data_IF_507195409092
#
_entry.id   IF_507195409092
#
_cell.length_a   1.000
_cell.length_b   1.000
_cell.length_c   1.000
_cell.angle_alpha   90.00
_cell.angle_beta   90.00
_cell.angle_gamma   90.00
#
_symmetry.space_group_name_H-M   'P 1'
#
loop_
_entity.id
_entity.type
_entity.pdbx_description
1 polymer ?
#
# COMPACT_ATOMS: atom_id res chain seq x y z
N UNK A 1 -19.69 -31.10 -21.99
CA UNK A 1 -19.67 -32.99 -21.61
C UNK A 1 -19.65 -33.76 -22.56
N UNK A 2 -19.96 -33.41 -24.15
CA UNK A 2 -19.28 -34.19 -25.39
C UNK A 2 -17.94 -34.96 -25.21
N UNK A 3 -16.46 -33.89 -24.72
CA UNK A 3 -15.64 -34.46 -24.91
C UNK A 3 -15.02 -35.30 -23.83
N UNK A 4 -15.95 -35.66 -22.59
CA UNK A 4 -16.20 -36.46 -21.40
C UNK A 4 -16.64 -37.79 -21.91
N UNK A 5 -16.62 -38.50 -22.76
CA UNK A 5 -17.59 -39.46 -23.57
C UNK A 5 -19.06 -39.70 -23.36
N UNK A 6 -19.91 -38.13 -22.85
CA UNK A 6 -21.01 -38.57 -23.07
C UNK A 6 -21.75 -39.34 -24.22
N UNK A 7 -22.58 -39.69 -24.09
CA UNK A 7 -23.59 -40.53 -23.68
C UNK A 7 -23.17 -41.24 -22.22
N UNK A 8 -21.70 -41.93 -22.78
CA UNK A 8 -21.27 -43.05 -21.27
C UNK A 8 -20.88 -42.28 -20.13
N UNK A 9 -20.90 -42.89 -19.01
CA UNK A 9 -20.60 -42.10 -17.90
C UNK A 9 -19.11 -42.71 -18.09
N UNK A 10 -17.94 -41.35 -17.69
CA UNK A 10 -16.89 -41.61 -17.37
C UNK A 10 -16.55 -40.58 -16.15
N UNK A 11 -15.28 -41.46 -15.59
CA UNK A 11 -14.92 -40.60 -14.85
C UNK A 11 -14.74 -39.05 -14.52
N UNK A 12 -13.95 -38.63 -15.95
CA UNK A 12 -14.06 -37.21 -16.05
C UNK A 12 -15.16 -36.70 -16.51
N UNK A 13 -16.07 -36.92 -16.79
CA UNK A 13 -17.19 -36.23 -16.56
C UNK A 13 -18.01 -35.79 -14.98
N UNK A 14 -17.81 -36.81 -14.01
CA UNK A 14 -18.44 -37.06 -12.83
C UNK A 14 -17.12 -36.43 -12.12
N UNK A 15 -16.33 -35.77 -12.62
CA UNK A 15 -15.14 -35.26 -12.26
C UNK A 15 -15.54 -33.26 -12.34
N UNK A 16 -15.45 -33.70 -13.74
CA UNK A 16 -15.53 -32.20 -14.34
C UNK A 16 -16.97 -31.67 -14.61
N UNK A 17 -17.99 -32.20 -14.67
CA UNK A 17 -19.30 -31.59 -14.84
C UNK A 17 -19.95 -31.78 -13.21
N UNK A 18 -20.75 -30.66 -12.66
CA UNK A 18 -21.15 -29.52 -13.14
C UNK A 18 -19.74 -29.21 -13.01
N UNK A 19 -18.97 -27.85 -13.25
CA UNK A 19 -18.66 -26.76 -13.14
C UNK A 19 -19.31 -25.86 -11.73
N UNK A 20 -18.03 -25.21 -11.16
CA UNK A 20 -18.00 -24.11 -10.18
C UNK A 20 -18.46 -22.62 -10.80
N UNK A 21 -17.53 -22.46 -11.01
CA UNK A 21 -17.99 -20.71 -11.48
C UNK A 21 -17.13 -20.47 -13.24
N UNK A 22 -18.51 -20.33 -13.72
CA UNK A 22 -18.64 -19.83 -14.73
C UNK A 22 -17.64 -18.34 -15.30
N UNK A 23 -16.62 -17.96 -15.97
CA UNK A 23 -16.54 -16.19 -16.16
C UNK A 23 -16.61 -15.91 -17.63
N UNK A 24 -18.00 -14.59 -17.56
CA UNK A 24 -18.00 -14.40 -18.62
C UNK A 24 -17.96 -12.94 -18.89
N UNK A 25 -18.67 -12.03 -19.65
CA UNK A 25 -18.89 -11.05 -20.51
C UNK A 25 -20.57 -10.79 -19.80
N UNK A 26 -21.10 -10.30 -19.43
CA UNK A 26 -22.38 -9.63 -19.32
C UNK A 26 -23.14 -9.73 -20.62
N UNK A 27 -22.61 -9.40 -21.50
CA UNK A 27 -23.35 -8.71 -23.08
C UNK A 27 -23.75 -10.28 -24.10
N UNK A 28 -22.96 -11.38 -23.47
CA UNK A 28 -23.28 -12.59 -23.27
C UNK A 28 -24.24 -13.75 -23.03
N UNK A 29 -25.14 -13.11 -22.00
CA UNK A 29 -25.65 -13.89 -21.18
C UNK A 29 -26.64 -14.87 -22.09
N UNK A 30 -27.93 -13.88 -22.55
CA UNK A 30 -28.87 -14.81 -23.41
C UNK A 30 -28.18 -16.04 -24.34
N UNK A 31 -26.58 -15.36 -25.37
CA UNK A 31 -26.31 -15.93 -25.90
C UNK A 31 -25.69 -17.27 -26.26
N UNK A 32 -24.85 -17.22 -24.66
CA UNK A 32 -24.17 -18.13 -24.48
C UNK A 32 -24.40 -19.25 -23.24
N UNK A 33 -24.77 -17.75 -21.62
CA UNK A 33 -24.51 -18.85 -20.65
C UNK A 33 -26.09 -19.65 -20.50
N UNK A 34 -27.31 -18.74 -20.94
CA UNK A 34 -28.38 -19.46 -21.30
C UNK A 34 -28.68 -20.66 -22.34
N UNK A 35 -28.05 -20.84 -23.18
CA UNK A 35 -27.56 -21.76 -23.43
C UNK A 35 -26.89 -23.03 -23.14
N UNK A 36 -25.89 -22.84 -22.10
CA UNK A 36 -25.18 -23.77 -21.58
C UNK A 36 -26.16 -24.52 -20.23
N UNK A 37 -27.15 -23.44 -19.65
CA UNK A 37 -27.77 -23.79 -19.04
C UNK A 37 -29.24 -24.87 -19.37
N UNK A 38 -29.54 -24.73 -20.26
CA UNK A 38 -30.98 -25.00 -21.41
C UNK A 38 -29.87 -26.79 -21.82
N UNK A 39 -28.69 -26.63 -22.38
CA UNK A 39 -27.88 -27.77 -22.60
C UNK A 39 -27.81 -28.78 -21.63
N UNK A 40 -27.29 -28.65 -20.15
CA UNK A 40 -27.35 -29.42 -18.73
C UNK A 40 -28.70 -29.74 -18.59
N UNK A 41 -29.17 -28.79 -18.42
CA UNK A 41 -30.49 -29.33 -17.66
C UNK A 41 -31.52 -30.42 -19.19
N UNK A 42 -31.14 -30.16 -20.06
CA UNK A 42 -31.93 -31.15 -21.54
C UNK A 42 -31.03 -32.38 -21.36
N UNK A 43 -29.98 -32.05 -20.95
CA UNK A 43 -29.15 -33.79 -21.83
C UNK A 43 -28.40 -34.41 -20.42
N UNK A 44 -28.33 -33.80 -19.27
CA UNK A 44 -27.70 -34.19 -17.88
C UNK A 44 -28.70 -34.28 -16.81
N UNK A 45 -29.89 -33.41 -17.40
CA UNK A 45 -30.60 -32.90 -15.78
C UNK A 45 -30.32 -32.17 -14.42
N UNK A 46 -29.14 -31.56 -14.97
CA UNK A 46 -27.96 -30.78 -13.85
C UNK A 46 -27.59 -29.63 -14.43
N UNK A 47 -27.68 -28.24 -13.83
CA UNK A 47 -27.30 -26.71 -14.28
C UNK A 47 -25.31 -27.19 -14.43
N UNK A 48 -24.77 -26.35 -15.48
CA UNK A 48 -23.97 -26.68 -15.08
C UNK A 48 -22.54 -26.15 -14.71
N UNK A 49 -22.79 -25.02 -13.65
CA UNK A 49 -21.98 -24.81 -12.80
C UNK A 49 -23.07 -23.49 -11.84
N UNK A 50 -22.62 -23.55 -10.48
CA UNK A 50 -23.40 -22.97 -9.13
C UNK A 50 -23.11 -21.45 -9.57
N UNK A 51 -22.15 -20.68 -10.03
CA UNK A 51 -21.73 -19.36 -9.57
C UNK A 51 -21.82 -18.47 -11.89
N UNK A 52 -22.05 -17.60 -12.06
CA UNK A 52 -21.79 -16.71 -12.88
C UNK A 52 -20.71 -15.43 -13.11
N UNK A 53 -19.99 -15.44 -12.97
CA UNK A 53 -19.13 -14.05 -12.33
C UNK A 53 -18.86 -13.19 -14.08
N UNK A 54 -19.15 -11.95 -14.07
CA UNK A 54 -19.56 -11.34 -15.26
C UNK A 54 -17.98 -10.13 -14.75
N UNK A 55 -17.32 -10.11 -15.76
CA UNK A 55 -16.12 -9.62 -16.11
C UNK A 55 -16.65 -8.34 -16.41
N UNK A 56 -15.51 -7.25 -15.86
CA UNK A 56 -15.47 -6.18 -16.32
C UNK A 56 -15.39 -5.50 -17.68
N UNK A 57 -16.10 -4.81 -19.01
CA UNK A 57 -15.33 -4.49 -19.92
C UNK A 57 -14.67 -3.65 -20.16
N UNK A 58 -13.56 -3.03 -20.94
CA UNK A 58 -12.50 -1.96 -21.07
C UNK A 58 -13.12 -1.26 -22.08
N UNK A 59 -12.56 0.25 -21.86
CA UNK A 59 -12.94 1.18 -22.65
C UNK A 59 -11.51 1.91 -22.66
N UNK A 60 -11.68 2.65 -23.92
CA UNK A 60 -10.46 3.72 -23.93
C UNK A 60 -11.00 5.46 -22.50
N UNK A 61 -10.02 5.81 -23.10
CA UNK A 61 -10.14 7.59 -22.13
C UNK A 61 -11.35 8.23 -22.86
N UNK A 62 -12.43 7.70 -23.43
CA UNK A 62 -13.37 8.87 -24.28
C UNK A 62 -14.73 7.72 -24.15
N UNK A 63 -14.71 6.84 -23.33
CA UNK A 63 -15.64 5.55 -22.63
C UNK A 63 -16.00 4.94 -23.90
N UNK A 64 -15.64 4.83 -24.92
CA UNK A 64 -16.23 3.73 -26.08
C UNK A 64 -15.45 2.69 -25.93
N UNK A 65 -15.77 1.01 -26.34
CA UNK A 65 -15.80 -0.02 -25.97
C UNK A 65 -13.84 -0.58 -26.76
N UNK A 66 -13.33 -1.23 -26.27
CA UNK A 66 -12.02 -1.46 -27.15
C UNK A 66 -12.68 -2.62 -28.41
N UNK A 67 -11.90 -2.05 -29.53
CA UNK A 67 -12.31 -2.66 -30.86
C UNK A 67 -11.18 -2.79 -31.80
N UNK A 68 -11.13 -4.05 -32.62
CA UNK A 68 -10.18 -4.05 -33.63
C UNK A 68 -10.51 -3.21 -34.77
N UNK A 69 -11.67 -3.05 -34.88
CA UNK A 69 -11.87 -2.00 -36.16
C UNK A 69 -11.67 -0.35 -36.20
N UNK A 70 -12.05 -0.41 -34.41
CA UNK A 70 -11.84 1.00 -34.10
C UNK A 70 -10.07 1.55 -34.06
N UNK A 71 -9.50 0.82 -33.66
CA UNK A 71 -8.09 0.77 -33.38
C UNK A 71 -7.59 1.12 -31.79
N UNK A 72 -8.03 0.77 -31.27
CA UNK A 72 -8.29 2.00 -29.58
C UNK A 72 -8.12 0.61 -28.86
N UNK A 73 -7.70 -0.56 -29.12
CA UNK A 73 -7.33 -1.42 -28.35
C UNK A 73 -5.54 -0.92 -28.36
N UNK A 74 -4.99 -1.08 -27.37
CA UNK A 74 -3.80 -1.20 -26.87
C UNK A 74 -3.02 -2.97 -27.33
N UNK A 75 -1.78 -2.79 -27.67
CA UNK A 75 -1.02 -4.24 -28.03
C UNK A 75 -0.91 -4.53 -26.62
N UNK A 76 -1.39 -5.57 -25.90
CA UNK A 76 -0.99 -6.41 -24.76
C UNK A 76 0.91 -6.75 -24.88
N UNK A 77 1.07 -7.00 -25.52
CA UNK A 77 2.75 -7.26 -25.73
C UNK A 77 3.50 -6.54 -25.38
N UNK A 78 2.71 -5.14 -26.32
CA UNK A 78 3.82 -3.65 -25.87
C UNK A 78 4.08 -3.29 -24.50
N UNK A 79 2.42 -3.54 -24.00
CA UNK A 79 2.38 -3.36 -22.16
C UNK A 79 3.10 -4.48 -21.12
N UNK A 80 3.27 -5.33 -21.93
CA UNK A 80 3.87 -6.21 -21.16
C UNK A 80 5.46 -5.81 -21.65
N UNK A 81 6.14 -5.56 -22.61
CA UNK A 81 7.45 -5.07 -22.41
C UNK A 81 8.14 -4.18 -22.00
N UNK A 82 6.59 -2.77 -21.83
CA UNK A 82 7.15 -1.25 -21.25
C UNK A 82 6.91 -1.59 -19.50
N UNK A 83 6.24 -2.41 -19.22
CA UNK A 83 5.63 -2.13 -17.69
C UNK A 83 6.33 -3.62 -17.07
N UNK A 84 6.29 -4.98 -17.67
CA UNK A 84 6.24 -6.30 -17.16
C UNK A 84 4.80 -6.76 -17.03
N UNK A 85 4.55 -8.19 -17.12
CA UNK A 85 3.46 -8.92 -17.24
C UNK A 85 3.07 -9.02 -16.19
N UNK A 86 3.51 -9.49 -14.88
CA UNK A 86 2.86 -9.52 -13.25
C UNK A 86 2.49 -7.49 -12.96
N UNK A 87 3.15 -6.93 -13.71
CA UNK A 87 2.78 -5.16 -13.31
C UNK A 87 1.29 -5.05 -14.17
N UNK A 88 1.03 -5.56 -15.56
CA UNK A 88 -0.18 -5.00 -15.91
C UNK A 88 -1.25 -6.21 -15.48
N UNK A 89 -0.72 -7.27 -15.10
CA UNK A 89 -1.89 -8.33 -14.30
C UNK A 89 -2.67 -7.71 -13.45
N UNK A 90 -1.43 -7.64 -12.42
CA UNK A 90 -1.74 -6.90 -11.05
C UNK A 90 -2.59 -5.24 -11.42
N UNK A 91 -1.75 -4.28 -11.78
CA UNK A 91 -2.19 -2.98 -12.71
C UNK A 91 -4.23 -3.45 -12.62
N UNK A 92 -4.26 -4.43 -14.04
CA UNK A 92 -5.64 -4.57 -14.65
C UNK A 92 -6.50 -4.87 -13.44
N UNK A 93 -5.91 -6.00 -12.37
CA UNK A 93 -7.00 -6.28 -11.54
C UNK A 93 -7.54 -4.96 -10.52
N UNK A 94 -6.52 -4.85 -9.95
CA UNK A 94 -6.83 -3.12 -8.63
C UNK A 94 -7.93 -1.80 -9.60
N UNK A 95 -7.28 -2.10 -11.46
CA UNK A 95 -8.79 -1.14 -12.34
C UNK A 95 -9.97 -1.84 -12.03
N UNK A 96 -9.94 -2.98 -11.94
CA UNK A 96 -11.55 -4.01 -12.56
C UNK A 96 -12.14 -4.19 -11.19
N UNK A 97 -12.91 -2.89 -10.95
CA UNK A 97 -13.92 -3.20 -9.99
C UNK A 97 -15.55 -4.57 -10.72
N UNK A 98 -15.99 -5.24 -9.70
CA UNK A 98 -17.01 -5.87 -10.28
C UNK A 98 -18.17 -5.12 -10.72
N UNK A 99 -18.81 -5.39 -11.85
CA UNK A 99 -20.13 -5.50 -12.50
C UNK A 99 -19.80 -4.07 -12.90
N UNK A 100 -19.04 -3.32 -13.02
CA UNK A 100 -18.61 -2.10 -13.89
C UNK A 100 -17.78 -2.29 -15.16
N UNK A 101 -17.93 -1.22 -16.10
CA UNK A 101 -16.84 -0.87 -17.25
C UNK A 101 -15.75 -0.33 -16.18
N UNK A 102 -14.83 -0.07 -17.15
CA UNK A 102 -13.19 0.18 -16.55
C UNK A 102 -12.34 0.56 -18.01
N UNK A 103 -12.35 2.19 -17.02
CA UNK A 103 -11.63 3.34 -18.46
C UNK A 103 -10.38 2.89 -17.71
N UNK A 104 -9.64 2.16 -19.28
CA UNK A 104 -8.25 1.93 -19.29
C UNK A 104 -7.63 3.26 -19.16
N UNK A 105 -6.20 3.12 -18.46
CA UNK A 105 -4.91 4.17 -18.21
C UNK A 105 -4.23 3.44 -18.11
N UNK A 106 -3.00 3.83 -18.94
CA UNK A 106 -1.44 3.16 -18.73
C UNK A 106 -0.93 3.66 -17.38
N UNK A 107 -1.17 5.25 -17.08
CA UNK A 107 -1.19 5.22 -16.00
C UNK A 107 -0.85 4.65 -14.88
N UNK A 108 -2.51 3.77 -14.87
CA UNK A 108 -2.50 3.24 -13.83
C UNK A 108 -1.75 1.64 -13.24
N UNK A 109 -1.16 1.09 -14.80
CA UNK A 109 -0.41 0.51 -14.67
C UNK A 109 0.82 0.24 -14.08
N UNK A 110 1.73 1.85 -14.02
CA UNK A 110 2.41 2.17 -13.22
C UNK A 110 2.59 1.90 -12.07
N UNK A 111 1.09 2.03 -11.15
CA UNK A 111 1.10 1.66 -9.81
C UNK A 111 1.28 -0.44 -9.59
N UNK A 112 1.05 -1.11 -10.79
CA UNK A 112 1.33 -2.30 -10.18
C UNK A 112 2.68 -2.19 -10.63
N UNK A 113 3.25 -1.82 -11.89
CA UNK A 113 5.20 -1.95 -11.40
C UNK A 113 5.86 -0.97 -10.69
N UNK A 114 5.41 0.00 -10.12
CA UNK A 114 5.87 0.20 -8.62
C UNK A 114 5.91 -0.64 -7.54
N UNK A 115 4.50 -1.56 -7.86
CA UNK A 115 4.25 -2.10 -6.65
C UNK A 115 5.18 -3.71 -6.61
N UNK A 116 5.07 -3.66 -8.52
CA UNK A 116 6.27 -5.10 -8.23
C UNK A 116 8.02 -4.57 -7.74
N UNK A 117 7.90 -3.57 -8.38
CA UNK A 117 9.72 -3.26 -7.95
C UNK A 117 9.59 -3.10 -6.36
N UNK A 118 8.87 -2.85 -5.63
CA UNK A 118 9.17 -2.06 -4.08
C UNK A 118 8.94 -3.63 -3.38
N UNK A 119 8.12 -4.57 -3.83
CA UNK A 119 7.96 -5.71 -3.18
C UNK A 119 9.68 -6.25 -3.45
N UNK A 120 9.91 -6.29 -5.15
CA UNK A 120 11.45 -7.21 -5.41
C UNK A 120 12.39 -6.52 -4.71
N UNK A 121 12.43 -5.58 -4.24
CA UNK A 121 13.48 -4.30 -3.42
C UNK A 121 13.56 -4.77 -2.04
N UNK A 122 12.33 -4.78 -1.24
CA UNK A 122 11.92 -4.98 -0.01
C UNK A 122 12.45 -6.73 0.23
N UNK A 123 12.15 -7.73 -0.97
CA UNK A 123 12.50 -9.32 -0.84
C UNK A 123 14.08 -9.28 -0.72
N UNK A 124 14.94 -8.36 -1.73
CA UNK A 124 15.62 -8.51 -2.36
C UNK A 124 16.91 -7.91 -0.60
N UNK A 125 16.30 -7.34 0.25
CA UNK A 125 16.78 -6.58 0.94
C UNK A 125 16.81 -7.28 2.34
N UNK A 126 15.64 -7.88 2.34
CA UNK A 126 15.16 -9.72 3.46
C UNK A 126 16.48 -10.34 3.57
N UNK A 127 16.52 -10.85 2.38
CA UNK A 127 17.44 -12.31 1.67
C UNK A 127 18.91 -11.08 2.10
N UNK A 128 19.48 -10.23 1.49
CA UNK A 128 20.56 -9.99 1.76
C UNK A 128 21.06 -9.91 3.38
N UNK A 129 20.50 -9.78 3.82
CA UNK A 129 20.24 -9.72 5.32
C UNK A 129 20.01 -11.02 6.08
N UNK A 130 19.82 -12.04 5.63
CA UNK A 130 20.19 -13.03 6.60
C UNK A 130 21.71 -13.51 6.97
N UNK A 131 21.34 -14.21 7.67
CA UNK A 131 22.74 -14.70 8.27
C UNK A 131 23.26 -15.56 7.14
N UNK A 132 24.48 -15.91 7.01
CA UNK A 132 24.90 -17.42 6.11
C UNK A 132 24.65 -17.27 4.91
N UNK A 133 23.12 -16.35 4.51
CA UNK A 133 22.10 -16.88 3.42
C UNK A 133 21.44 -17.91 3.43
N UNK A 134 21.19 -18.36 5.22
CA UNK A 134 20.54 -19.09 5.30
C UNK A 134 18.74 -18.71 6.01
N UNK A 135 17.97 -19.65 5.62
CA UNK A 135 16.36 -18.85 5.96
C UNK A 135 16.39 -19.50 7.55
N UNK A 136 15.74 -18.89 8.46
CA UNK A 136 15.75 -18.90 9.68
C UNK A 136 14.89 -19.84 9.85
N UNK A 137 15.23 -20.87 10.82
CA UNK A 137 14.36 -22.28 11.16
C UNK A 137 13.90 -22.14 12.73
N UNK A 138 13.91 -21.05 13.19
CA UNK A 138 13.43 -20.58 14.55
C UNK A 138 11.98 -20.73 13.96
N UNK A 139 11.31 -21.36 15.46
CA UNK A 139 9.54 -21.16 15.85
C UNK A 139 9.72 -20.15 16.04
N UNK A 140 8.58 -19.38 15.61
CA UNK A 140 8.08 -17.98 15.60
C UNK A 140 7.17 -17.92 17.27
N UNK A 141 6.77 -18.93 16.99
CA UNK A 141 5.10 -19.27 17.79
C UNK A 141 5.53 -19.25 19.14
N UNK A 142 7.02 -20.06 19.52
CA UNK A 142 7.38 -20.23 20.64
C UNK A 142 8.25 -19.01 21.26
N UNK A 143 8.47 -17.84 20.50
CA UNK A 143 8.97 -16.61 21.07
C UNK A 143 8.97 -16.18 21.56
N UNK A 144 9.57 -14.82 22.36
CA UNK A 144 8.98 -13.60 23.34
C UNK A 144 9.10 -13.21 21.95
N UNK A 145 7.73 -12.49 21.21
CA UNK A 145 8.03 -11.66 19.94
C UNK A 145 7.94 -10.61 20.89
N UNK A 146 8.51 -9.10 20.28
CA UNK A 146 8.44 -7.84 20.88
C UNK A 146 7.29 -7.23 20.16
N UNK A 147 7.05 -6.21 20.49
CA UNK A 147 5.68 -5.64 19.91
C UNK A 147 5.72 -4.97 18.11
N UNK A 148 6.79 -4.46 17.86
CA UNK A 148 6.90 -4.32 16.16
C UNK A 148 6.32 -6.05 15.31
N UNK A 149 6.93 -7.12 16.04
CA UNK A 149 6.72 -8.53 15.42
C UNK A 149 5.84 -8.79 15.85
N UNK A 150 4.70 -8.77 16.47
CA UNK A 150 3.58 -8.42 16.80
C UNK A 150 2.73 -8.19 16.51
N UNK A 151 3.19 -6.75 16.60
CA UNK A 151 2.02 -6.20 15.18
C UNK A 151 1.37 -6.54 13.82
N UNK A 152 3.37 -6.56 13.12
CA UNK A 152 2.65 -7.22 11.75
C UNK A 152 2.28 -8.67 11.41
N UNK A 153 2.47 -9.35 12.35
CA UNK A 153 1.34 -10.37 11.80
C UNK A 153 0.02 -10.70 12.47
N UNK A 154 0.16 -9.67 13.67
CA UNK A 154 -1.57 -9.28 13.76
C UNK A 154 -1.63 -8.53 11.98
N UNK A 155 -1.46 -7.40 11.75
CA UNK A 155 -1.82 -6.77 10.31
C UNK A 155 -1.66 -8.46 8.80
N UNK A 156 -1.03 -9.14 8.98
CA UNK A 156 -1.18 -10.09 8.39
C UNK A 156 -2.12 -11.21 8.57
N UNK A 157 -2.67 -11.38 9.87
CA UNK A 157 -3.73 -12.53 10.16
C UNK A 157 -4.98 -11.43 9.48
N UNK A 158 -5.17 -10.31 9.90
CA UNK A 158 -6.64 -9.19 9.40
C UNK A 158 -6.06 -9.07 8.17
N UNK A 159 -4.77 -9.19 6.74
CA UNK A 159 -4.70 -9.48 5.83
C UNK A 159 -5.69 -10.32 4.85
N UNK A 160 -5.23 -11.93 5.35
CA UNK A 160 -5.54 -12.92 5.29
C UNK A 160 -6.78 -13.20 5.08
N UNK A 161 -7.65 -12.77 6.50
CA UNK A 161 -8.92 -12.77 6.55
C UNK A 161 -9.59 -12.12 5.57
N UNK A 162 -9.80 -10.81 5.67
CA UNK A 162 -10.44 -9.86 4.62
C UNK A 162 -10.11 -10.19 3.24
N UNK A 163 -8.75 -10.63 2.94
CA UNK A 163 -8.21 -11.47 1.32
C UNK A 163 -8.90 -12.23 0.90
N UNK A 164 -9.24 -13.42 1.88
CA UNK A 164 -9.86 -14.87 1.45
C UNK A 164 -11.64 -14.14 1.57
N UNK A 165 -12.13 -13.75 2.54
CA UNK A 165 -13.61 -13.08 2.73
C UNK A 165 -13.48 -12.32 1.21
N UNK A 166 -13.05 -11.42 0.66
CA UNK A 166 -13.13 -10.63 -0.60
C UNK A 166 -13.01 -11.94 -1.89
N UNK A 167 -12.01 -12.71 -2.02
CA UNK A 167 -11.91 -14.09 -2.78
C UNK A 167 -13.67 -14.74 -2.63
N UNK A 168 -13.83 -15.19 -1.41
CA UNK A 168 -14.73 -15.93 -1.26
C UNK A 168 -16.16 -15.44 -2.04
N UNK A 169 -16.42 -13.94 -2.07
CA UNK A 169 -17.42 -12.87 -2.59
C UNK A 169 -17.22 -12.95 -4.24
N UNK A 170 -16.39 -12.98 -4.59
CA UNK A 170 -15.64 -12.78 -5.90
C UNK A 170 -15.19 -11.61 -6.55
N UNK A 171 -14.53 -10.58 -5.15
CA UNK A 171 -14.40 -9.12 -5.28
C UNK A 171 -13.03 -8.63 -5.06
N UNK A 172 -12.63 -9.15 -6.39
CA UNK A 172 -11.26 -9.80 -6.85
C UNK A 172 -10.09 -8.50 -6.66
N UNK A 173 -10.44 -7.33 -7.00
CA UNK A 173 -9.99 -6.20 -7.26
C UNK A 173 -9.98 -5.58 -5.53
N UNK A 174 -11.04 -5.92 -4.79
CA UNK A 174 -10.70 -5.55 -3.60
C UNK A 174 -9.49 -6.55 -2.53
N UNK A 175 -9.62 -7.93 -2.74
CA UNK A 175 -9.06 -8.34 -2.44
C UNK A 175 -7.45 -7.76 -2.72
N UNK A 176 -6.99 -7.63 -4.04
CA UNK A 176 -5.54 -6.74 -4.59
C UNK A 176 -5.60 -6.09 -4.04
N UNK A 177 -6.23 -5.12 -3.75
CA UNK A 177 -6.45 -3.85 -2.61
C UNK A 177 -5.63 -4.01 -1.27
N UNK A 178 -6.43 -4.75 -1.06
CA UNK A 178 -6.01 -5.42 0.48
C UNK A 178 -4.43 -5.70 0.54
N UNK A 179 -4.26 -6.57 -0.02
CA UNK A 179 -2.92 -7.51 -0.24
C UNK A 179 -1.60 -6.00 -0.22
N UNK A 180 -2.04 -4.71 -1.39
CA UNK A 180 -1.41 -3.97 -1.84
C UNK A 180 -1.25 -3.04 -0.96
N UNK A 181 -1.97 -2.66 0.65
CA UNK A 181 -2.18 -1.86 1.10
C UNK A 181 -0.86 -2.35 2.63
N UNK A 182 -1.27 -3.74 3.20
CA UNK A 182 -1.01 -4.42 3.61
C UNK A 182 0.88 -4.48 3.38
N UNK A 183 1.47 -4.98 1.92
CA UNK A 183 2.39 -4.69 1.59
C UNK A 183 3.38 -3.71 1.31
N UNK A 184 2.50 -2.74 0.45
CA UNK A 184 3.25 -1.20 0.64
C UNK A 184 3.31 -0.88 1.72
N UNK A 185 2.32 -0.36 2.77
CA UNK A 185 2.08 0.02 3.75
C UNK A 185 3.34 -0.45 5.17
N UNK A 186 2.39 -1.46 5.78
CA UNK A 186 2.72 -2.40 6.90
C UNK A 186 4.00 -3.05 6.65
N UNK A 187 4.12 -3.60 5.87
CA UNK A 187 5.31 -4.37 5.53
C UNK A 187 6.78 -3.81 5.07
N UNK A 188 6.63 -2.83 3.70
CA UNK A 188 7.34 -2.69 3.33
C UNK A 188 7.78 -1.09 3.66
N UNK A 189 6.91 -0.04 4.62
CA UNK A 189 7.07 1.31 4.79
C UNK A 189 7.16 1.30 6.30
N UNK A 190 7.09 0.53 7.03
CA UNK A 190 7.08 0.20 8.95
C UNK A 190 7.77 -0.79 8.88
N UNK A 191 7.59 -1.94 8.86
CA UNK A 191 8.04 -3.91 9.34
C UNK A 191 9.48 -3.75 8.97
N UNK A 192 9.76 -3.61 7.44
CA UNK A 192 11.12 -3.61 7.13
C UNK A 192 12.01 -2.40 7.25
N UNK A 193 11.91 -1.35 7.72
CA UNK A 193 12.43 -0.58 7.81
C UNK A 193 12.55 -0.32 9.50
N UNK A 194 12.08 -0.64 10.68
CA UNK A 194 12.08 -1.27 11.27
C UNK A 194 12.85 -2.42 11.98
N UNK A 195 12.40 -3.38 10.99
CA UNK A 195 13.32 -4.83 11.15
C UNK A 195 14.70 -4.20 10.88
N UNK A 196 15.49 -3.22 9.89
CA UNK A 196 16.42 -2.60 9.40
C UNK A 196 17.23 -2.20 10.58
N UNK A 197 16.87 -1.84 12.29
CA UNK A 197 17.50 -1.81 12.87
C UNK A 197 17.67 -2.66 14.04
N UNK A 198 16.88 -3.97 13.88
CA UNK A 198 16.82 -5.05 14.59
C UNK A 198 18.25 -6.04 13.83
N UNK A 199 17.73 -6.09 12.25
CA UNK A 199 19.23 -7.16 11.94
C UNK A 199 20.84 -6.86 12.09
N UNK A 200 21.00 -5.54 12.43
CA UNK A 200 22.33 -4.87 12.81
C UNK A 200 22.23 -4.35 13.90
N UNK A 201 21.45 -5.16 15.21
CA UNK A 201 21.94 -5.28 16.85
C UNK A 201 22.53 -5.40 16.90
N UNK A 202 23.38 -5.74 18.44
CA UNK A 202 24.55 -6.08 19.22
C UNK A 202 23.60 -7.75 19.53
N UNK A 203 22.12 -7.92 19.32
CA UNK A 203 21.65 -8.87 20.45
C UNK A 203 20.49 -9.44 18.86
N UNK A 204 21.73 -10.88 18.77
CA UNK A 204 21.83 -11.90 18.14
C UNK A 204 20.18 -12.80 18.18
N UNK A 205 19.98 -12.76 19.08
CA UNK A 205 18.53 -13.47 19.67
C UNK A 205 17.75 -12.38 18.65
N UNK A 206 17.34 -11.32 19.00
CA UNK A 206 16.53 -10.40 18.27
C UNK A 206 16.51 -10.59 17.00
N UNK A 207 17.85 -10.27 16.59
CA UNK A 207 18.03 -10.18 14.88
C UNK A 207 17.73 -10.96 14.28
N UNK A 208 17.59 -12.31 14.85
CA UNK A 208 17.21 -13.68 14.27
C UNK A 208 15.69 -13.83 14.16
N UNK A 209 15.30 -13.67 15.53
CA UNK A 209 13.42 -13.36 15.51
C UNK A 209 12.88 -12.23 14.55
N UNK A 210 13.75 -11.23 13.94
CA UNK A 210 13.20 -10.31 13.35
C UNK A 210 13.20 -10.68 12.07
N UNK A 211 14.69 -11.77 11.70
CA UNK A 211 14.81 -12.07 10.23
C UNK A 211 13.56 -13.42 9.79
N UNK A 212 13.47 -13.74 10.80
CA UNK A 212 12.45 -15.00 10.70
C UNK A 212 11.44 -14.32 10.66
N UNK A 213 10.41 -13.64 11.47
CA UNK A 213 9.46 -12.78 11.20
C UNK A 213 9.33 -12.20 10.14
N UNK A 214 10.42 -11.34 9.55
CA UNK A 214 10.67 -11.16 8.20
C UNK A 214 9.87 -12.15 6.78
N UNK A 215 10.58 -12.83 6.99
CA UNK A 215 10.94 -14.32 6.16
C UNK A 215 9.40 -14.54 6.50
N UNK A 216 8.29 -14.90 7.13
CA UNK A 216 7.20 -15.30 7.39
C UNK A 216 6.22 -14.45 6.67
N UNK A 217 6.34 -13.38 7.17
CA UNK A 217 5.76 -12.16 6.40
C UNK A 217 5.68 -12.20 5.17
N UNK A 218 6.93 -12.22 4.53
CA UNK A 218 6.79 -12.18 3.09
C UNK A 218 6.91 -13.80 2.44
N UNK A 219 7.01 -14.69 2.74
CA UNK A 219 6.30 -15.60 2.10
C UNK A 219 4.84 -15.88 1.79
N UNK A 220 4.01 -15.43 3.01
CA UNK A 220 2.71 -14.99 2.71
C UNK A 220 1.93 -14.09 2.04
N UNK A 221 2.86 -13.08 2.17
CA UNK A 221 2.92 -12.51 0.72
C UNK A 221 2.88 -12.98 -0.42
N UNK A 222 4.02 -13.61 -0.77
CA UNK A 222 3.94 -14.48 -1.93
C UNK A 222 3.20 -15.22 -2.79
N UNK A 223 2.59 -16.11 -1.45
CA UNK A 223 1.38 -16.65 -1.38
C UNK A 223 0.15 -16.53 -1.83
N UNK A 224 -0.28 -14.95 -1.05
CA UNK A 224 -1.41 -14.29 -1.61
C UNK A 224 -1.63 -13.47 -2.89
N UNK A 225 -0.05 -13.20 -3.35
CA UNK A 225 0.23 -12.75 -4.34
C UNK A 225 0.16 -13.23 -5.84
N UNK A 226 0.50 -14.33 -5.43
CA UNK A 226 0.89 -15.52 -6.62
C UNK A 226 -0.52 -15.47 -7.72
N UNK A 227 -1.55 -15.66 -7.41
CA UNK A 227 -2.83 -15.23 -8.18
C UNK A 227 -2.56 -14.32 -9.38
N UNK A 228 -2.67 -13.29 -8.94
CA UNK A 228 -1.96 -12.12 -9.56
C UNK A 228 -0.56 -12.22 -9.90
N UNK A 229 0.34 -11.79 -10.07
CA UNK A 229 1.90 -12.22 -9.96
C UNK A 229 2.42 -13.23 -9.93
N UNK A 230 2.22 -14.24 -11.09
CA UNK A 230 2.90 -15.67 -10.95
C UNK A 230 3.94 -15.74 -10.86
N UNK A 231 4.95 -14.82 -12.20
CA UNK A 231 6.18 -14.95 -12.24
C UNK A 231 7.11 -14.38 -11.42
N UNK A 232 6.76 -12.96 -10.64
CA UNK A 232 7.75 -12.65 -9.93
C UNK A 232 7.61 -13.34 -8.66
N UNK A 233 6.57 -13.92 -8.13
CA UNK A 233 6.50 -14.57 -6.70
C UNK A 233 7.08 -15.97 -6.64
N UNK A 234 6.89 -16.69 -7.93
CA UNK A 234 7.35 -17.74 -8.23
C UNK A 234 9.02 -17.78 -8.00
N UNK A 235 9.62 -16.67 -8.62
CA UNK A 235 11.37 -16.23 -8.88
C UNK A 235 11.68 -15.83 -7.28
N UNK A 236 10.91 -15.24 -6.32
CA UNK A 236 11.57 -14.57 -5.30
C UNK A 236 11.08 -15.88 -4.28
N UNK A 237 9.89 -16.66 -4.30
CA UNK A 237 10.21 -18.08 -3.11
C UNK A 237 10.92 -18.56 -3.63
N UNK A 238 11.88 -19.15 -4.67
CA UNK A 238 12.88 -19.61 -4.67
C UNK A 238 14.32 -19.25 -3.57
N UNK A 239 13.87 -17.98 -2.97
CA UNK A 239 14.73 -17.48 -2.07
C UNK A 239 14.92 -17.87 -1.38
N UNK A 240 13.62 -17.87 -1.01
CA UNK A 240 12.89 -17.82 1.26
C UNK A 240 12.42 -19.64 1.17
N UNK A 241 12.30 -20.18 -0.02
CA UNK A 241 11.60 -21.66 0.50
C UNK A 241 12.68 -22.46 0.93
N UNK A 242 12.37 -23.56 2.03
CA UNK A 242 12.93 -24.74 2.11
C UNK A 242 13.04 -25.91 0.97
N UNK A 243 14.04 -26.14 1.16
CA UNK A 243 13.74 -27.63 0.07
C UNK A 243 12.83 -28.35 0.08
N UNK A 244 12.71 -29.07 1.46
CA UNK A 244 11.28 -29.88 1.73
C UNK A 244 9.80 -29.13 1.10
N UNK A 245 9.83 -27.83 0.84
CA UNK A 245 8.98 -27.26 0.53
C UNK A 245 8.53 -27.36 -1.12
N UNK A 246 7.73 -26.95 -1.48
CA UNK A 246 6.97 -27.40 -3.36
C UNK A 246 7.20 -25.91 -3.74
N UNK A 247 7.06 -25.92 -4.78
CA UNK A 247 7.18 -24.75 -5.80
C UNK A 247 5.61 -23.72 -5.43
N UNK A 248 5.98 -23.05 -5.65
CA UNK A 248 4.40 -21.65 -5.03
C UNK A 248 3.75 -21.93 -5.44
N UNK A 249 3.07 -22.24 -6.54
CA UNK A 249 1.83 -22.89 -7.35
C UNK A 249 1.25 -24.50 -6.42
N UNK A 250 2.04 -24.83 -5.86
CA UNK A 250 1.62 -25.92 -5.27
C UNK A 250 1.80 -26.03 -3.23
N UNK A 251 2.38 -24.84 -2.71
CA UNK A 251 2.20 -24.51 -1.87
C UNK A 251 0.63 -24.44 -0.78
N UNK A 252 0.62 -24.66 0.13
CA UNK A 252 -0.65 -24.51 1.21
C UNK A 252 -0.87 -23.09 1.08
N UNK A 253 -2.26 -23.29 0.93
CA UNK A 253 -2.93 -21.27 1.14
C UNK A 253 -2.46 -20.76 2.52
N UNK A 254 -2.66 -19.51 2.65
CA UNK A 254 -2.00 -18.89 4.68
C UNK A 254 -3.05 -18.91 5.16
N UNK A 255 -3.40 -19.29 6.62
CA UNK A 255 -4.61 -18.98 7.54
C UNK A 255 -3.85 -18.05 8.12
N UNK A 256 -4.74 -17.53 9.06
CA UNK A 256 -4.64 -16.45 9.65
C UNK A 256 -4.56 -17.18 11.35
N UNK A 257 -3.45 -17.53 11.94
CA UNK A 257 -3.34 -18.50 13.04
C UNK A 257 -2.13 -18.11 13.42
N UNK A 258 -1.46 -16.67 13.51
CA UNK A 258 -0.22 -16.58 13.50
C UNK A 258 -0.35 -15.33 15.27
N UNK A 259 0.82 -15.72 16.01
CA UNK A 259 1.09 -14.99 17.23
C UNK A 259 1.00 -13.40 16.95
N UNK A 260 0.09 -12.71 17.68
CA UNK A 260 -0.24 -11.18 17.32
C UNK A 260 -0.48 -10.41 18.91
N UNK A 261 -0.24 -8.86 17.79
CA UNK A 261 -0.52 -7.78 19.24
C UNK A 261 -2.03 -7.67 19.86
N UNK A 262 -2.13 -8.00 21.12
CA UNK A 262 -3.37 -7.28 22.00
C UNK A 262 -4.03 -5.77 21.17
N UNK A 263 -5.15 -5.56 21.66
CA UNK A 263 -5.39 -4.09 21.50
C UNK A 263 -4.74 -2.72 21.87
N UNK A 264 -4.37 -2.68 23.27
CA UNK A 264 -2.99 -1.66 24.19
C UNK A 264 -2.35 -1.96 23.07
N UNK A 265 -0.85 -3.25 22.74
CA UNK A 265 0.23 -2.94 21.99
C UNK A 265 -0.58 -2.38 20.29
N UNK A 266 -1.36 -2.48 20.05
CA UNK A 266 -1.87 -2.08 18.48
C UNK A 266 -1.35 -0.57 19.14
N UNK A 267 -2.78 0.24 19.62
CA UNK A 267 -2.42 1.64 20.05
C UNK A 267 -0.84 2.11 20.71
N UNK A 268 -0.35 1.07 21.41
CA UNK A 268 1.33 1.19 21.56
C UNK A 268 1.56 1.37 20.06
N UNK A 269 2.03 0.95 18.62
CA UNK A 269 2.51 1.00 18.02
C UNK A 269 2.28 2.00 17.17
N UNK A 270 1.02 2.70 16.55
CA UNK A 270 -0.05 3.38 16.89
C UNK A 270 0.73 4.64 17.01
N UNK A 271 1.16 5.07 18.43
CA UNK A 271 1.93 6.22 19.11
C UNK A 271 3.45 6.10 18.35
N UNK A 272 3.81 4.93 18.43
CA UNK A 272 5.17 5.14 17.43
C UNK A 272 5.04 5.50 16.28
N UNK A 273 4.29 5.15 15.31
CA UNK A 273 3.73 5.59 13.76
C UNK A 273 3.72 7.12 13.92
N UNK A 274 2.81 7.55 14.47
CA UNK A 274 2.31 8.74 14.70
C UNK A 274 3.77 9.86 14.99
N UNK A 275 4.72 9.34 15.91
CA UNK A 275 5.35 10.26 16.82
C UNK A 275 6.63 10.56 15.32
N UNK A 276 6.76 9.07 14.97
CA UNK A 276 8.08 8.99 14.04
C UNK A 276 7.63 9.81 12.87
N UNK A 277 6.00 9.82 11.81
CA UNK A 277 5.56 10.44 10.88
C UNK A 277 5.24 11.94 11.15
N UNK A 278 5.26 12.60 12.01
CA UNK A 278 5.17 13.96 12.93
C UNK A 278 6.63 14.70 12.78
N UNK A 279 7.41 13.89 13.15
CA UNK A 279 9.10 14.51 13.11
C UNK A 279 9.49 14.46 11.55
N UNK A 280 8.85 13.25 10.95
CA UNK A 280 9.46 13.28 9.21
C UNK A 280 8.46 14.53 8.91
N UNK A 281 7.22 14.90 9.21
CA UNK A 281 6.51 16.05 8.34
C UNK A 281 7.00 17.08 8.87
N UNK A 282 7.18 17.68 10.02
CA UNK A 282 8.42 18.67 10.31
C UNK A 282 9.39 18.86 9.55
N UNK A 283 10.19 18.10 9.22
CA UNK A 283 11.48 17.38 8.72
C UNK A 283 11.18 18.55 6.97
N UNK A 284 10.37 17.76 6.65
CA UNK A 284 10.05 17.98 5.33
C UNK A 284 9.48 19.38 5.04
N UNK A 285 8.46 19.80 6.19
CA UNK A 285 8.26 21.29 5.82
C UNK A 285 9.52 22.66 5.84
N UNK A 286 9.98 21.77 6.58
CA UNK A 286 11.19 22.97 7.09
C UNK A 286 12.60 22.59 6.09
N UNK A 287 12.04 21.88 5.23
CA UNK A 287 13.67 21.34 4.27
C UNK A 287 14.85 20.76 5.14
N UNK A 288 14.93 20.66 5.98
CA UNK A 288 15.51 19.92 6.75
C UNK A 288 16.40 18.57 5.90
N UNK A 289 18.11 18.89 5.28
CA UNK A 289 18.78 18.09 4.95
C UNK A 289 18.31 16.58 5.33
N UNK A 290 18.36 15.69 4.54
CA UNK A 290 18.19 14.13 4.70
C UNK A 290 19.25 13.39 5.51
N UNK A 291 20.60 14.18 5.67
CA UNK A 291 21.30 13.72 6.32
C UNK A 291 21.45 14.29 7.59
N UNK A 292 20.94 15.14 8.32
CA UNK A 292 21.15 16.06 9.40
C UNK A 292 20.02 14.78 10.40
N UNK A 293 20.69 15.09 11.75
CA UNK A 293 19.58 14.64 12.56
C UNK A 293 19.27 15.36 13.31
N UNK A 294 18.23 15.66 14.05
CA UNK A 294 17.62 16.42 14.57
C UNK A 294 17.28 15.90 16.28
N UNK A 295 17.10 17.47 16.78
CA UNK A 295 17.03 17.37 18.31
C UNK A 295 15.72 17.28 18.27
N UNK A 296 14.96 16.29 19.35
CA UNK A 296 13.08 16.28 19.73
C UNK A 296 12.65 15.89 21.11
N UNK A 297 12.02 16.87 21.43
CA UNK A 297 11.85 17.51 22.50
C UNK A 297 10.32 16.66 22.77
N UNK A 298 9.27 16.06 23.39
CA UNK A 298 8.33 15.70 23.58
C UNK A 298 7.69 15.73 24.96
N UNK A 299 6.73 16.34 25.09
CA UNK A 299 6.43 16.64 26.07
C UNK A 299 4.65 15.98 26.56
N UNK A 300 4.60 15.42 27.25
CA UNK A 300 3.20 14.42 27.62
C UNK A 300 3.07 14.48 29.20
N UNK A 301 2.09 15.40 28.98
CA UNK A 301 1.11 15.91 30.56
C UNK A 301 0.72 14.74 31.20
N UNK A 302 0.46 13.51 30.89
CA UNK A 302 -0.13 12.56 31.42
C UNK A 302 0.93 11.20 31.35
N UNK A 303 2.18 11.13 31.07
CA UNK A 303 3.44 10.18 31.89
C UNK A 303 3.45 9.08 30.90
N UNK A 304 2.70 9.23 29.86
CA UNK A 304 2.72 8.34 28.63
C UNK A 304 4.02 7.96 27.57
N UNK A 305 4.81 8.23 28.26
CA UNK A 305 6.17 8.13 27.65
C UNK A 305 6.85 7.22 27.78
N UNK A 306 6.13 6.01 28.23
CA UNK A 306 7.25 4.31 28.60
C UNK A 306 6.88 3.83 27.01
N UNK A 307 6.36 4.07 26.72
CA UNK A 307 6.17 3.16 25.31
C UNK A 307 7.39 3.69 24.17
N UNK A 308 8.15 5.52 24.89
CA UNK A 308 8.50 6.10 23.62
C UNK A 308 10.25 5.42 23.97
N UNK A 309 10.22 5.73 25.06
CA UNK A 309 10.76 5.08 26.05
C UNK A 309 11.53 3.67 25.47
N UNK A 310 10.72 2.50 25.79
CA UNK A 310 10.95 1.55 25.68
C UNK A 310 11.55 1.31 23.67
N UNK A 311 10.87 2.57 22.83
CA UNK A 311 11.28 1.90 21.32
C UNK A 311 11.77 3.49 20.74
N UNK A 312 12.84 3.98 21.82
CA UNK A 312 13.35 5.33 21.36
C UNK A 312 14.34 4.85 20.15
N UNK A 313 15.17 4.04 20.23
CA UNK A 313 15.97 3.97 19.25
C UNK A 313 15.53 3.38 17.34
N UNK A 314 14.54 2.79 17.98
CA UNK A 314 13.75 2.74 16.56
C UNK A 314 13.58 4.10 15.57
N UNK A 315 12.67 4.64 16.99
CA UNK A 315 12.30 5.79 17.07
C UNK A 315 13.49 7.22 16.15
N UNK A 316 14.42 7.06 16.52
CA UNK A 316 15.63 7.78 16.61
C UNK A 316 16.10 7.36 14.95
N UNK A 317 16.24 6.11 15.21
CA UNK A 317 16.69 5.87 13.51
C UNK A 317 15.49 5.97 12.49
N UNK A 318 14.42 5.86 12.54
CA UNK A 318 13.81 6.03 11.56
C UNK A 318 13.03 7.93 11.30
N UNK A 319 13.39 8.18 12.08
CA UNK A 319 13.10 9.84 11.94
C UNK A 319 14.37 10.42 11.86
N UNK A 320 15.27 10.20 11.83
CA UNK A 320 16.51 10.90 12.11
C UNK A 320 16.77 11.67 13.09
N UNK A 321 17.01 11.25 14.74
CA UNK A 321 16.41 11.90 15.30
C UNK A 321 18.67 11.56 16.25
N UNK A 322 18.87 12.72 16.67
CA UNK A 322 20.41 12.92 17.76
C UNK A 322 20.08 12.33 18.88
N UNK A 323 19.19 13.35 19.19
CA UNK A 323 18.88 13.22 20.72
C UNK A 323 17.07 13.45 21.23
N UNK A 324 16.87 12.90 22.13
CA UNK A 324 15.22 12.25 21.97
C UNK A 324 14.95 12.79 23.82
N UNK A 325 14.59 13.93 24.07
CA UNK A 325 13.98 14.40 25.31
C UNK A 325 12.60 13.73 25.64
N UNK A 326 12.42 13.69 26.87
CA UNK A 326 11.16 13.34 27.05
C UNK A 326 10.75 13.66 29.08
N UNK A 327 9.26 14.37 28.67
CA UNK A 327 9.02 14.87 29.98
C UNK A 327 7.58 15.65 29.87
N UNK A 328 7.21 15.90 31.34
CA UNK A 328 5.67 15.99 31.34
C UNK A 328 5.99 17.55 31.38
N UNK A 329 6.76 18.36 31.59
CA UNK A 329 6.96 19.49 31.64
C UNK A 329 8.01 20.61 31.14
N UNK A 330 8.11 19.78 29.79
CA UNK A 330 9.19 20.69 29.28
C UNK A 330 8.83 21.91 28.55
N UNK A 331 9.79 22.82 28.13
CA UNK A 331 9.36 24.16 28.14
C UNK A 331 9.28 24.16 26.22
N UNK A 332 9.19 24.68 25.74
CA UNK A 332 8.87 25.24 23.80
C UNK A 332 9.76 26.02 24.12
N UNK A 333 11.12 25.11 23.15
CA UNK A 333 11.99 26.10 22.70
C UNK A 333 11.87 27.25 21.97
N UNK A 334 13.15 28.36 21.76
CA UNK A 334 12.61 29.30 20.81
C UNK A 334 12.89 28.71 19.57
N UNK A 335 12.50 29.31 18.42
CA UNK A 335 12.82 28.57 17.15
C UNK A 335 12.26 27.28 16.88
N UNK A 336 11.35 26.88 17.14
CA UNK A 336 10.36 25.34 17.09
C UNK A 336 9.81 24.93 16.56
N UNK A 337 9.67 24.26 15.74
CA UNK A 337 8.66 24.05 15.33
C UNK A 337 7.93 22.50 15.94
N UNK A 338 6.75 22.31 15.97
CA UNK A 338 5.96 22.10 16.79
C UNK A 338 4.77 21.01 16.03
N UNK A 339 4.10 20.36 16.85
CA UNK A 339 3.50 19.35 16.08
C UNK A 339 2.64 18.91 17.41
N UNK A 340 1.62 18.37 17.30
CA UNK A 340 0.49 17.91 18.60
C UNK A 340 -0.05 16.56 18.15
N UNK A 341 0.49 15.39 18.77
CA UNK A 341 -0.63 14.40 18.62
C UNK A 341 -0.82 13.79 19.74
N UNK A 342 -2.28 13.54 19.39
CA UNK A 342 -3.06 13.26 20.77
C UNK A 342 -2.98 14.18 21.72
N UNK A 343 -2.03 13.60 22.97
CA UNK A 343 -1.78 14.83 24.28
C UNK A 343 -0.56 15.32 24.09
N UNK A 344 0.38 15.29 23.15
CA UNK A 344 1.67 14.98 23.00
C UNK A 344 2.00 16.51 22.20
N UNK A 345 2.75 16.93 23.01
CA UNK A 345 3.30 17.86 22.01
C UNK A 345 4.57 17.49 21.51
N UNK A 346 5.24 17.77 20.46
CA UNK A 346 6.36 17.31 20.05
C UNK A 346 7.45 18.72 19.39
N UNK A 347 8.61 19.05 20.01
CA UNK A 347 8.87 20.12 19.40
C UNK A 347 10.37 19.53 18.82
N UNK A 348 10.84 20.67 17.96
CA UNK A 348 12.00 20.29 17.44
C UNK A 348 12.65 21.63 17.18
N UNK A 349 13.64 22.11 17.69
CA UNK A 349 14.67 23.24 17.71
C UNK A 349 15.22 23.15 16.37
N UNK A 350 15.17 24.22 15.68
CA UNK A 350 15.07 24.33 14.07
C UNK A 350 16.56 25.37 14.14
N UNK A 351 17.40 25.84 15.51
CA UNK A 351 18.83 26.63 15.31
C UNK A 351 19.63 25.53 14.90
N UNK A 352 20.59 25.40 14.01
CA UNK A 352 21.68 24.91 13.71
C UNK A 352 21.40 23.14 13.20
N UNK A 353 20.23 23.11 12.75
CA UNK A 353 19.49 22.55 11.90
C UNK A 353 19.17 22.56 10.64
N UNK A 354 18.94 24.04 10.60
CA UNK A 354 18.73 24.56 8.99
C UNK A 354 19.51 25.93 9.76
N UNK A 355 19.55 27.04 8.49
CA UNK A 355 19.56 28.10 8.12
C UNK A 355 18.59 28.72 8.44
N UNK A 356 17.84 29.84 9.48
CA UNK A 356 16.75 30.14 9.99
C UNK A 356 16.04 31.15 8.99
N UNK A 357 17.21 32.35 8.43
CA UNK A 357 17.53 33.32 7.59
C UNK A 357 17.32 33.22 5.83
N UNK A 358 17.87 31.91 5.49
CA UNK A 358 17.99 31.30 4.22
C UNK A 358 16.35 31.05 3.92
N UNK A 359 15.98 30.49 5.31
CA UNK A 359 14.35 29.64 5.07
C UNK A 359 13.33 30.69 5.03
N UNK A 360 13.68 31.66 5.73
CA UNK A 360 12.59 32.62 6.35
C UNK A 360 12.50 33.68 4.75
N UNK A 361 13.73 33.70 4.41
CA UNK A 361 13.67 34.58 3.05
C UNK A 361 13.11 33.62 1.63
N UNK A 362 13.79 32.29 1.97
CA UNK A 362 12.76 31.71 0.61
C UNK A 362 11.22 31.60 0.75
N UNK A 363 10.35 31.06 1.84
CA UNK A 363 9.20 31.01 2.31
C UNK A 363 8.60 32.55 2.29
N UNK A 364 9.00 33.76 2.61
CA UNK A 364 8.77 35.17 2.60
C UNK A 364 8.57 35.47 0.61
N UNK A 365 9.48 34.75 0.12
CA UNK A 365 9.61 34.89 -1.38
C UNK A 365 8.05 33.94 -2.05
N UNK A 366 8.11 32.95 -1.34
CA UNK A 366 6.71 31.94 -1.88
C UNK A 366 5.73 32.56 -1.42
N UNK A 367 5.61 33.05 -0.57
CA UNK A 367 4.25 34.28 -0.01
C UNK A 367 4.22 34.84 -1.01
N UNK A 368 5.31 35.84 -1.06
CA UNK A 368 4.95 36.56 -2.18
C UNK A 368 4.10 36.53 -3.56
N UNK A 369 4.74 35.50 -3.90
CA UNK A 369 4.81 34.65 -5.56
C UNK A 369 3.05 34.35 -5.12
N UNK A 370 2.40 33.19 -4.62
CA UNK A 370 0.99 33.15 -3.82
C UNK A 370 -0.02 33.85 -3.94
N UNK A 371 0.81 35.02 -2.95
CA UNK A 371 -0.51 36.12 -2.78
C UNK A 371 -0.50 36.59 -4.50
N UNK A 372 0.65 36.88 -4.83
CA UNK A 372 0.11 37.42 -6.85
C UNK A 372 -0.79 36.62 -7.32
N UNK A 373 -0.50 35.13 -7.66
CA UNK A 373 -1.37 33.92 -8.01
C UNK A 373 -2.61 34.07 -7.59
N UNK A 374 -2.88 34.09 -6.57
CA UNK A 374 -4.42 34.04 -5.48
C UNK A 374 -5.57 35.71 -6.16
N UNK A 375 -4.47 36.50 -6.22
CA UNK A 375 -5.32 37.82 -6.64
C UNK A 375 -5.59 37.70 -7.89
N UNK A 376 -4.87 36.76 -9.09
CA UNK A 376 -4.70 37.27 -10.19
C UNK A 376 -6.25 35.76 -10.52
N UNK A 377 -6.06 34.56 -9.74
CA UNK A 377 -7.18 33.77 -9.80
C UNK A 377 -8.57 34.38 -9.35
N UNK A 378 -8.45 34.67 -8.23
CA UNK A 378 -9.87 35.70 -7.65
C UNK A 378 -10.63 36.54 -8.68
N UNK A 379 -9.23 37.65 -9.36
CA UNK A 379 -9.76 38.53 -10.03
C UNK A 379 -10.46 37.53 -11.66
N UNK A 380 -9.88 36.44 -12.15
CA UNK A 380 -10.52 35.92 -13.34
C UNK A 380 -11.60 35.17 -13.06
N UNK A 381 -11.82 34.27 -11.58
CA UNK A 381 -13.38 34.17 -10.93
C UNK A 381 -14.23 35.06 -10.96
N UNK A 382 -13.89 36.55 -10.48
CA UNK A 382 -14.81 37.52 -9.88
C UNK A 382 -15.28 38.38 -11.87
N UNK A 383 -14.85 37.74 -12.79
CA UNK A 383 -15.23 38.00 -13.95
C UNK A 383 -16.41 37.41 -14.77
N UNK A 384 -17.74 38.64 -14.50
CA UNK A 384 -19.06 37.39 -15.19
C UNK A 384 -18.87 36.98 -17.04
N UNK A 385 -17.71 37.74 -17.28
CA UNK A 385 -17.41 37.53 -18.41
C UNK A 385 -17.13 35.90 -18.69
N UNK A 386 -15.61 36.47 -17.94
CA UNK A 386 -15.45 34.32 -17.49
C UNK A 386 -16.43 33.22 -17.19
N UNK A 387 -16.88 33.41 -16.46
CA UNK A 387 -18.24 32.72 -15.52
C UNK A 387 -18.75 32.53 -16.36
N UNK A 388 -19.21 33.41 -17.53
CA UNK A 388 -20.55 33.32 -18.70
C UNK A 388 -20.45 32.09 -19.67
N UNK A 389 -18.89 32.73 -20.33
CA UNK A 389 -18.13 31.71 -21.50
C UNK A 389 -17.48 30.45 -21.29
N UNK A 390 -16.68 30.40 -20.38
CA UNK A 390 -16.17 29.39 -20.28
C UNK A 390 -16.55 28.05 -20.02
N UNK A 391 -16.04 27.07 -20.43
CA UNK A 391 -16.29 25.73 -19.82
C UNK A 391 -16.83 25.29 -18.09
N UNK A 392 -17.61 24.66 -17.63
CA UNK A 392 -17.65 24.47 -16.34
C UNK A 392 -16.77 24.01 -15.81
N UNK A 393 -16.04 23.02 -16.75
CA UNK A 393 -14.63 22.35 -16.08
C UNK A 393 -13.28 23.12 -16.12
N UNK A 394 -13.26 24.22 -16.88
CA UNK A 394 -12.24 25.28 -16.38
C UNK A 394 -12.50 26.23 -15.56
N UNK A 395 -13.82 26.02 -15.47
CA UNK A 395 -13.95 26.85 -14.10
C UNK A 395 -13.91 26.63 -12.66
N UNK A 396 -14.34 25.23 -12.74
CA UNK A 396 -13.80 24.39 -12.01
C UNK A 396 -12.44 24.14 -11.26
N UNK A 397 -11.72 23.87 -12.14
CA UNK A 397 -10.35 23.97 -12.61
C UNK A 397 -9.57 25.14 -11.51
N UNK A 398 -10.19 26.23 -12.26
CA UNK A 398 -9.61 27.34 -11.93
C UNK A 398 -9.97 27.31 -9.91
N UNK A 399 -10.74 26.90 -9.72
CA UNK A 399 -11.43 27.47 -7.89
C UNK A 399 -10.95 26.35 -7.29
N UNK A 400 -10.82 24.86 -7.90
CA UNK A 400 -9.53 23.94 -7.37
C UNK A 400 -8.03 24.65 -6.93
N UNK A 401 -7.42 25.02 -8.09
CA UNK A 401 -6.35 25.68 -8.25
C UNK A 401 -6.15 26.45 -7.45
N UNK A 402 -7.29 27.77 -6.81
CA UNK A 402 -7.37 28.63 -5.95
C UNK A 402 -7.30 28.03 -4.57
N UNK A 403 -7.82 26.93 -4.43
CA UNK A 403 -8.28 26.68 -2.74
C UNK A 403 -7.18 25.81 -2.33
N UNK A 404 -6.06 25.20 -3.72
CA UNK A 404 -4.67 24.47 -3.26
C UNK A 404 -3.89 25.71 -3.07
N UNK A 405 -3.88 26.67 -3.69
CA UNK A 405 -2.83 27.98 -3.06
C UNK A 405 -3.25 28.61 -2.09
N UNK A 406 -4.29 28.98 -1.59
CA UNK A 406 -5.02 29.94 -0.45
C UNK A 406 -4.28 28.28 0.53
N UNK A 407 -4.09 27.38 0.99
CA UNK A 407 -4.38 26.18 1.89
C UNK A 407 -2.60 26.27 1.80
N UNK A 408 -1.89 26.38 0.65
CA UNK A 408 -0.47 26.09 0.56
C UNK A 408 0.22 27.28 0.97
N UNK A 409 -0.50 28.80 0.98
CA UNK A 409 -0.45 29.88 1.90
C UNK A 409 -0.08 30.05 3.20
N UNK A 410 -1.69 29.27 3.84
CA UNK A 410 -1.64 29.17 4.92
C UNK A 410 -0.41 28.34 5.76
N UNK A 411 -0.32 27.28 5.04
CA UNK A 411 0.63 26.68 5.83
C UNK A 411 2.06 27.26 5.86
N UNK A 412 2.08 28.23 4.54
CA UNK A 412 4.00 29.10 4.22
C UNK A 412 3.65 30.03 5.60
N UNK A 413 2.54 30.60 6.00
CA UNK A 413 2.53 31.33 7.13
C UNK A 413 1.98 31.11 8.69
N UNK A 414 1.95 29.93 8.54
CA UNK A 414 2.78 28.79 9.45
C UNK A 414 2.88 28.29 10.05
N UNK A 415 4.60 28.07 8.99
CA UNK A 415 5.95 28.04 9.15
C UNK A 415 6.41 29.08 9.22
N UNK A 416 6.39 30.11 8.45
CA UNK A 416 6.76 31.53 9.44
C UNK A 416 6.84 32.04 10.72
N UNK A 417 5.65 31.89 11.01
CA UNK A 417 5.33 31.84 12.51
C UNK A 417 6.51 31.15 13.83
N UNK A 418 6.74 30.07 13.15
CA UNK A 418 7.57 28.84 13.81
C UNK A 418 9.25 29.38 13.46
N UNK A 419 9.63 30.41 12.80
CA UNK A 419 10.94 30.77 12.27
C UNK A 419 11.09 32.48 13.30
N UNK A 420 9.94 32.78 13.12
CA UNK A 420 10.25 34.04 14.24
C UNK A 420 10.09 33.99 15.57
#
# INVERSE_FOLDING_TARGET
>A
FGVHDWPAESNDLKTFYPTDVLVTGPDIIFFWVARMIMAGEEFLGEIPFSDVYFTSILRDEKGQKFSKSLGNSPDPFELFSKYGTDAVRFGMMLMAPQGLDVLFSETRLEVGRNFMNKLWNAARFVHMNLKDNEIPTIDIDKQNLDLPERWILYRLNQTIDQYNRRLSEFHFNEAAKTLYEFTWSDFCDWYVEIAKTRFFSDNDEKAEIARAVAVRVLKNILKLLHPYAPFMTEELWEYFKFDSEPDLIKATWPDSSFPSANQNELGSMDILKEVITAVRTIRSRMNVPPASKANVLVRSPNGSTDVLKKYESIIKSLAKIENMTLGESIEKPDHSATAVIRQMEIFIPLEGLINLDVERARLTKRQSELDGFIIQIQKKLSNDNFLSKAPKDVVQNEKEKLADMEAELERINSNLEMLS
#
